data_IF_673841250204
#
_entry.id   IF_673841250204
#
_cell.length_a   1.000
_cell.length_b   1.000
_cell.length_c   1.000
_cell.angle_alpha   90.00
_cell.angle_beta   90.00
_cell.angle_gamma   90.00
#
_symmetry.space_group_name_H-M   'P 1'
#
loop_
_entity.id
_entity.type
_entity.pdbx_description
1 polymer ?
#
# COMPACT_ATOMS: atom_id res chain seq x y z
N UNK A 1 -0.79 -8.95 -17.01
CA UNK A 1 -0.15 -7.71 -16.42
C UNK A 1 0.62 -8.02 -14.69
N UNK A 2 1.44 -7.27 -14.60
CA UNK A 2 2.23 -7.49 -13.56
C UNK A 2 2.03 -6.57 -12.56
N UNK A 3 1.95 -6.79 -11.07
CA UNK A 3 1.61 -5.78 -10.30
C UNK A 3 2.62 -4.49 -10.44
N UNK A 4 3.23 -4.63 -10.85
CA UNK A 4 4.05 -3.09 -11.02
C UNK A 4 3.37 -2.62 -11.76
N UNK A 5 2.83 -3.20 -13.32
CA UNK A 5 2.30 -2.15 -14.36
C UNK A 5 1.12 -1.75 -13.73
N UNK A 6 0.49 -2.63 -12.77
CA UNK A 6 -0.79 -1.36 -11.73
C UNK A 6 -0.44 -0.63 -10.71
N UNK A 7 0.87 -1.03 -10.18
CA UNK A 7 1.36 0.55 -9.21
C UNK A 7 1.82 1.54 -10.30
N UNK A 8 2.15 1.33 -11.61
CA UNK A 8 2.42 2.47 -11.98
C UNK A 8 1.55 3.41 -13.12
N UNK A 9 0.33 3.12 -12.58
CA UNK A 9 -1.10 3.80 -12.75
C UNK A 9 -1.47 4.64 -11.72
N UNK A 10 -0.87 4.23 -10.22
CA UNK A 10 -1.45 5.20 -9.21
C UNK A 10 -0.10 6.13 -8.71
N UNK A 11 -1.07 7.59 -8.58
CA UNK A 11 0.06 8.51 -8.12
C UNK A 11 0.58 8.52 -6.95
N UNK A 12 2.00 9.42 -6.71
CA UNK A 12 2.54 9.01 -6.11
C UNK A 12 2.30 10.39 -4.56
N UNK A 13 1.40 9.69 -3.50
CA UNK A 13 1.71 11.42 -2.42
C UNK A 13 2.86 11.51 -2.09
N UNK A 14 3.18 12.89 -1.65
CA UNK A 14 4.22 13.24 -1.32
C UNK A 14 4.22 13.04 0.62
N UNK A 15 4.29 12.16 0.48
CA UNK A 15 4.81 11.85 2.18
C UNK A 15 5.88 12.53 2.58
N UNK A 16 5.47 13.61 3.68
CA UNK A 16 7.36 14.05 3.53
C UNK A 16 8.23 12.85 5.33
N UNK A 17 9.60 12.95 4.91
CA UNK A 17 10.31 11.84 5.52
C UNK A 17 9.77 11.50 7.27
N UNK A 18 9.45 10.41 7.20
CA UNK A 18 9.17 9.76 8.55
C UNK A 18 7.27 9.87 8.66
N UNK A 19 6.85 10.23 7.88
CA UNK A 19 5.47 9.87 7.79
C UNK A 19 4.62 8.61 8.47
N UNK A 20 3.85 8.63 9.43
CA UNK A 20 3.32 7.37 9.80
C UNK A 20 2.08 7.52 10.10
N UNK A 21 1.55 8.47 9.91
CA UNK A 21 -0.05 8.99 10.73
C UNK A 21 -0.90 8.13 10.25
N UNK A 22 -0.93 7.85 8.74
CA UNK A 22 -2.24 6.68 8.22
C UNK A 22 -1.23 5.02 8.44
N UNK A 23 -0.25 4.69 8.78
CA UNK A 23 0.21 3.20 9.18
C UNK A 23 -0.02 3.04 10.37
N UNK A 24 -0.02 3.96 11.41
CA UNK A 24 -0.62 3.91 12.99
C UNK A 24 -2.27 3.68 12.85
N UNK A 25 -2.48 4.30 12.37
CA UNK A 25 -4.11 4.76 12.55
C UNK A 25 -5.46 3.36 11.53
N UNK A 26 -4.58 3.42 10.27
CA UNK A 26 -5.62 2.57 9.77
C UNK A 26 -5.59 1.20 9.48
N UNK A 27 -5.28 0.54 10.34
CA UNK A 27 -5.01 -0.94 10.46
C UNK A 27 -3.68 -1.49 9.65
N UNK A 28 -3.64 -2.85 9.69
CA UNK A 28 -2.93 -3.85 9.20
C UNK A 28 -3.57 -4.07 7.53
N UNK A 29 -2.91 -3.19 6.44
CA UNK A 29 -3.40 -3.45 5.19
C UNK A 29 -3.98 -5.10 4.81
N UNK A 30 -4.58 -4.97 4.06
CA UNK A 30 -4.72 -6.27 3.42
C UNK A 30 -3.85 -6.65 2.41
N UNK A 31 -3.78 -7.75 1.87
CA UNK A 31 -2.42 -7.83 1.00
C UNK A 31 -2.96 -9.27 0.02
N UNK A 32 -2.65 -9.11 -0.94
CA UNK A 32 -2.52 -10.15 -2.17
C UNK A 32 -1.40 -11.44 -1.64
N UNK A 33 -1.60 -12.68 -2.00
CA UNK A 33 -0.33 -13.39 -2.04
C UNK A 33 0.57 -13.03 -2.83
N UNK A 34 0.05 -12.40 -3.84
CA UNK A 34 1.42 -11.87 -4.57
C UNK A 34 2.26 -10.66 -4.00
N UNK A 35 1.95 -9.96 -3.18
CA UNK A 35 2.05 -9.12 -2.81
C UNK A 35 2.90 -9.16 -0.98
N UNK A 36 2.58 -10.78 -0.38
CA UNK A 36 2.60 -11.22 0.38
C UNK A 36 4.73 -11.58 0.49
N UNK A 37 4.31 -12.55 -0.71
CA UNK A 37 5.26 -12.83 -1.23
C UNK A 37 6.48 -11.89 -1.67
N UNK A 38 5.87 -10.65 -2.46
CA UNK A 38 6.93 -9.85 -2.57
C UNK A 38 7.55 -8.75 -1.10
N UNK A 39 6.62 -8.98 -0.34
CA UNK A 39 7.05 -8.73 0.65
C UNK A 39 8.24 -9.13 2.23
N UNK A 40 8.05 -10.61 1.95
CA UNK A 40 9.02 -11.79 2.35
C UNK A 40 10.42 -11.64 1.00
N UNK A 41 9.88 -11.37 0.00
CA UNK A 41 11.26 -11.55 -0.54
C UNK A 41 12.05 -10.37 -0.13
N UNK A 42 11.72 -8.91 -0.18
CA UNK A 42 12.37 -7.93 0.46
C UNK A 42 12.96 -7.74 1.86
N UNK A 43 11.82 -8.63 2.41
CA UNK A 43 12.69 -8.65 4.28
C UNK A 43 13.75 -9.62 4.37
N UNK A 44 13.72 -10.39 3.25
CA UNK A 44 14.68 -12.03 3.19
C UNK A 44 15.61 -10.83 2.94
N UNK A 45 15.71 -10.09 1.81
CA UNK A 45 16.96 -9.32 0.98
C UNK A 45 17.50 -8.45 2.03
N UNK A 46 16.64 -7.72 3.19
CA UNK A 46 17.04 -7.20 4.16
C UNK A 46 17.74 -7.70 5.43
N UNK A 47 17.82 -8.78 5.35
CA UNK A 47 17.60 -9.66 6.75
C UNK A 47 17.00 -9.08 7.81
N UNK A 48 15.70 -9.23 7.25
CA UNK A 48 14.76 -8.82 8.32
C UNK A 48 13.80 -10.18 8.11
N UNK A 49 13.09 -10.42 9.52
CA UNK A 49 12.08 -11.17 10.06
C UNK A 49 10.53 -10.79 9.57
N UNK A 50 9.70 -11.76 8.98
CA UNK A 50 8.04 -11.72 9.37
C UNK A 50 8.07 -11.32 10.62
N UNK A 51 7.06 -10.44 10.21
CA UNK A 51 6.67 -9.65 11.31
C UNK A 51 5.22 -9.84 11.80
N UNK A 52 3.95 -10.03 12.66
CA UNK A 52 2.94 -10.37 13.05
C UNK A 52 2.07 -8.73 13.68
N UNK A 53 1.30 -8.63 13.57
CA UNK A 53 0.46 -7.51 13.59
C UNK A 53 -0.16 -7.39 15.42
N UNK A 54 0.26 -6.35 16.37
CA UNK A 54 -0.63 -6.25 16.96
C UNK A 54 -1.25 -5.33 17.02
N UNK A 55 -2.75 -6.58 17.18
CA UNK A 55 -4.00 -5.68 17.04
C UNK A 55 -4.20 -4.73 15.38
N UNK A 56 -4.54 -3.22 15.88
CA UNK A 56 -4.50 -2.67 14.38
C UNK A 56 -3.04 -1.86 13.55
N UNK A 57 -2.22 -2.23 14.51
CA UNK A 57 -0.68 -1.48 14.50
C UNK A 57 0.00 -2.39 13.40
N UNK A 58 0.42 -2.03 12.23
CA UNK A 58 1.19 -2.34 11.03
C UNK A 58 1.93 -2.78 11.73
N UNK A 59 2.42 -4.18 11.42
CA UNK A 59 3.97 -4.50 12.13
C UNK A 59 5.26 -4.14 11.44
N UNK A 60 5.10 -3.22 10.37
CA UNK A 60 6.32 -2.57 9.68
C UNK A 60 6.40 -1.47 10.31
N UNK A 61 5.66 -0.29 10.54
CA UNK A 61 5.63 0.49 10.90
C UNK A 61 6.53 1.09 12.18
N UNK A 62 7.72 1.92 11.62
CA UNK A 62 8.49 2.50 12.66
C UNK A 62 9.25 3.69 13.10
N UNK A 63 8.84 4.33 14.10
CA UNK A 63 9.15 5.75 14.24
C UNK A 63 9.91 6.54 13.18
N UNK A 64 10.61 5.61 12.31
CA UNK A 64 11.24 6.80 10.84
C UNK A 64 10.57 6.27 9.57
N UNK A 65 9.67 5.87 9.92
CA UNK A 65 8.63 5.10 8.69
C UNK A 65 8.58 3.86 8.68
N UNK A 66 7.99 3.90 7.30
CA UNK A 66 7.51 1.93 6.91
C UNK A 66 8.90 1.50 6.53
N UNK A 67 9.09 0.70 7.32
CA UNK A 67 10.35 -0.26 6.68
C UNK A 67 10.18 -1.05 5.58
N UNK A 68 9.17 -1.08 4.86
CA UNK A 68 8.74 -2.01 3.94
C UNK A 68 8.44 -0.99 2.36
N UNK A 69 8.51 -0.01 2.85
CA UNK A 69 8.03 1.37 2.04
C UNK A 69 8.35 0.92 0.37
N UNK A 70 8.41 0.64 0.14
CA UNK A 70 9.41 0.41 -1.65
C UNK A 70 8.43 -0.77 -2.04
N UNK A 71 8.17 -1.76 -0.82
CA UNK A 71 7.32 -2.68 -1.68
C UNK A 71 5.93 -2.55 -0.73
N UNK A 72 5.69 -1.52 -0.43
CA UNK A 72 4.11 -1.68 -0.07
C UNK A 72 3.23 -2.00 -0.85
N UNK A 73 1.70 -2.68 -0.63
CA UNK A 73 0.70 -3.12 -0.84
C UNK A 73 -0.31 -1.72 -1.62
N UNK A 74 -0.66 -2.64 -2.60
CA UNK A 74 -1.93 -1.82 -3.15
C UNK A 74 -2.40 -0.77 -2.43
N UNK A 75 -3.21 -1.23 -1.75
CA UNK A 75 -3.74 -0.70 -0.48
C UNK A 75 -2.95 1.13 0.14
N UNK A 76 -2.17 0.34 0.74
CA UNK A 76 -0.87 1.41 0.92
C UNK A 76 -0.80 2.63 -0.11
N UNK A 77 -0.58 1.90 -0.77
CA UNK A 77 -0.32 2.91 -2.60
C UNK A 77 -1.49 3.97 -2.94
N UNK A 78 -2.73 3.20 -3.15
CA UNK A 78 -4.02 3.98 -3.22
C UNK A 78 -4.47 5.17 -2.16
N UNK A 79 -4.26 5.02 -0.56
CA UNK A 79 -4.44 5.69 0.27
C UNK A 79 -3.28 7.36 0.39
N UNK A 80 -4.38 8.46 0.00
CA UNK A 80 -4.01 9.63 -0.16
C UNK A 80 -3.73 9.77 -1.61
N UNK A 81 -4.41 8.82 -2.42
CA UNK A 81 -4.34 9.41 -3.85
C UNK A 81 -5.79 9.60 -4.54
N UNK A 82 -6.86 8.82 -3.80
CA UNK A 82 -7.96 8.82 -4.60
C UNK A 82 -8.61 9.66 -3.96
N UNK A 83 -10.11 10.39 -4.07
CA UNK A 83 -11.03 11.37 -3.09
C UNK A 83 -11.91 10.00 -2.21
N UNK A 84 -11.52 8.75 -2.33
CA UNK A 84 -12.41 8.00 -1.08
C UNK A 84 -11.65 7.65 0.12
N UNK A 85 -10.26 7.89 -0.61
CA UNK A 85 -9.14 7.39 0.65
C UNK A 85 -7.85 8.09 0.36
N UNK A 86 -8.58 9.89 1.06
CA UNK A 86 -7.79 11.23 1.28
C UNK A 86 -6.79 10.46 2.39
N UNK A 87 -5.74 11.21 2.53
CA UNK A 87 -4.43 11.44 3.38
C UNK A 87 -5.15 12.25 4.45
N UNK A 88 -5.00 11.74 6.03
CA UNK A 88 -5.54 12.49 7.29
C UNK A 88 -4.66 13.61 7.60
N UNK A 89 -3.07 13.92 7.15
CA UNK A 89 -2.30 14.75 6.96
C UNK A 89 -2.75 15.58 5.75
N UNK A 90 -3.44 15.58 4.90
CA UNK A 90 -3.71 16.12 3.87
C UNK A 90 -2.96 16.30 2.75
N UNK A 91 -1.88 15.39 2.72
CA UNK A 91 -0.80 15.65 1.89
C UNK A 91 -1.68 14.82 0.58
N UNK A 92 -1.27 15.61 -0.40
CA UNK A 92 -1.87 15.00 -1.86
C UNK A 92 -0.58 14.97 -3.24
N UNK A 93 -1.19 14.18 -3.90
CA UNK A 93 -0.51 14.35 -5.06
C UNK A 93 -0.82 15.33 -5.95
N UNK A 94 0.16 15.70 -7.34
CA UNK A 94 -0.14 16.70 -8.45
C UNK A 94 -1.74 16.88 -8.74
N UNK A 95 -2.19 15.36 -9.21
CA UNK A 95 -3.51 15.39 -9.51
C UNK A 95 -4.05 13.42 -8.64
N UNK A 96 -5.11 14.27 -8.34
CA UNK A 96 -5.82 12.69 -7.85
C UNK A 96 -6.49 11.86 -8.81
N UNK A 97 -6.59 10.64 -8.19
CA UNK A 97 -7.37 9.56 -9.78
C UNK A 97 -9.03 10.18 -8.93
N UNK A 98 -9.29 9.96 -10.24
CA UNK A 98 -10.69 10.19 -10.43
C UNK A 98 -11.65 8.60 -9.99
N UNK A 99 -12.26 9.26 -9.39
CA UNK A 99 -13.54 8.06 -8.89
C UNK A 99 -13.64 6.69 -10.27
N UNK A 100 -13.75 7.20 -11.62
CA UNK A 100 -13.57 5.76 -12.58
C UNK A 100 -12.19 5.51 -12.47
N UNK A 101 -10.98 6.65 -12.57
CA UNK A 101 -9.97 5.95 -12.34
C UNK A 101 -9.59 4.87 -11.35
N UNK A 102 -10.33 4.97 -9.86
CA UNK A 102 -10.55 4.36 -9.01
C UNK A 102 -10.97 3.09 -9.07
N UNK A 103 -12.11 3.03 -9.84
CA UNK A 103 -12.93 2.04 -9.59
C UNK A 103 -11.93 0.90 -10.58
N UNK A 104 -11.58 1.59 -11.64
CA UNK A 104 -10.77 0.50 -12.80
C UNK A 104 -9.71 -0.10 -12.35
N UNK A 105 -8.56 0.54 -11.32
CA UNK A 105 -7.38 0.39 -10.23
C UNK A 105 -8.10 -1.02 -9.65
N UNK A 106 -9.07 -0.77 -8.80
CA UNK A 106 -9.74 -1.78 -8.14
C UNK A 106 -10.11 -2.75 -8.72
N UNK A 107 -11.15 -2.64 -10.05
CA UNK A 107 -11.40 -3.66 -10.85
C UNK A 107 -10.23 -4.78 -11.23
N UNK A 108 -9.09 -4.42 -11.91
CA UNK A 108 -7.83 -4.81 -12.46
C UNK A 108 -6.77 -5.57 -11.03
N UNK A 109 -7.12 -4.86 -10.17
CA UNK A 109 -6.79 -5.34 -8.76
C UNK A 109 -7.11 -6.75 -8.46
N UNK A 110 -8.27 -6.91 -8.02
CA UNK A 110 -9.23 -7.51 -8.05
C UNK A 110 -9.39 -9.22 -9.04
N UNK A 111 -9.42 -8.44 -10.15
CA UNK A 111 -9.26 -9.28 -11.57
C UNK A 111 -7.80 -10.32 -11.59
N UNK A 112 -6.71 -9.30 -11.29
CA UNK A 112 -5.57 -10.26 -11.68
C UNK A 112 -4.86 -10.45 -10.38
N UNK A 113 -5.06 -10.02 -9.12
CA UNK A 113 -4.25 -10.39 -8.42
C UNK A 113 -5.30 -11.12 -6.78
N UNK A 114 -6.45 -10.98 -6.79
CA UNK A 114 -6.93 -11.76 -5.85
C UNK A 114 -7.55 -13.13 -5.88
N UNK A 115 -7.73 -13.64 -4.90
CA UNK A 115 -7.70 -15.34 -4.42
C UNK A 115 -9.33 -15.37 -4.52
N UNK A 116 -10.63 -14.68 -5.17
CA UNK A 116 -11.29 -14.88 -4.86
C UNK A 116 -12.31 -15.53 -6.57
N UNK A 117 -11.02 -15.75 -7.15
CA UNK A 117 -11.99 -16.67 -8.69
C UNK A 117 -11.41 -17.90 -8.53
N UNK A 118 -11.20 -18.67 -7.61
CA UNK A 118 -11.43 -20.26 -7.71
C UNK A 118 -13.12 -20.85 -7.75
#
# INVERSE_FOLDING_TARGET
MEIDDLYAMIPRVPCPPGCITCCENFGVPSRTPVEDERIKAYLKEKGMSVKEATGTRCPYVTERGCSIYPVRPFICRLYGTSPNYMCIENYRPERLLSLEEEEELLHLYYLHFSEERR
#
